data_IF_098276077579
#
_entry.id   IF_098276077579
#
_cell.length_a   1.000
_cell.length_b   1.000
_cell.length_c   1.000
_cell.angle_alpha   90.00
_cell.angle_beta   90.00
_cell.angle_gamma   90.00
#
_symmetry.space_group_name_H-M   'P 1'
#
loop_
_entity.id
_entity.type
_entity.pdbx_description
1 polymer ?
#
# COMPACT_ATOMS: atom_id res chain seq x y z
N UNK A 1 -6.16 10.05 -11.44
CA UNK A 1 -6.38 9.87 -13.04
C UNK A 1 -5.17 9.04 -13.20
N UNK A 2 -3.53 8.99 -12.73
CA UNK A 2 -2.39 8.27 -13.18
C UNK A 2 -2.85 6.81 -12.49
N UNK A 3 -3.49 6.75 -11.43
CA UNK A 3 -3.51 5.60 -10.77
C UNK A 3 -4.84 4.77 -11.46
N UNK A 4 -5.46 5.18 -12.49
CA UNK A 4 -6.62 4.79 -12.74
C UNK A 4 -6.12 4.18 -13.58
N UNK A 5 -5.44 4.72 -14.98
CA UNK A 5 -4.47 4.28 -16.04
C UNK A 5 -3.85 2.82 -15.78
N UNK A 6 -3.41 3.27 -14.55
CA UNK A 6 -2.36 2.15 -13.94
C UNK A 6 -2.82 0.69 -13.73
N UNK A 7 -4.45 1.37 -13.07
CA UNK A 7 -5.66 -0.21 -12.95
C UNK A 7 -5.77 -0.70 -14.14
N UNK A 8 -6.22 0.36 -14.98
CA UNK A 8 -6.90 -0.40 -16.55
C UNK A 8 -5.71 -0.70 -17.41
N UNK A 9 -4.29 -0.58 -17.16
CA UNK A 9 -3.52 -1.17 -18.15
C UNK A 9 -3.39 -2.32 -17.10
N UNK A 10 -3.04 -2.75 -16.03
CA UNK A 10 -2.92 -3.89 -15.44
C UNK A 10 -4.04 -4.87 -14.68
N UNK A 11 -5.13 -4.33 -15.22
CA UNK A 11 -6.61 -5.08 -15.51
C UNK A 11 -6.34 -5.88 -16.84
N UNK A 12 -5.66 -4.85 -17.65
CA UNK A 12 -5.54 -5.21 -19.19
C UNK A 12 -4.52 -6.13 -19.12
N UNK A 13 -3.20 -6.28 -18.93
CA UNK A 13 -2.25 -7.20 -18.78
C UNK A 13 -2.61 -8.66 -18.57
N UNK A 14 -3.37 -8.65 -17.16
CA UNK A 14 -3.80 -9.97 -16.48
C UNK A 14 -4.22 -10.79 -17.70
N UNK A 15 -5.98 -9.91 -18.32
CA UNK A 15 -6.46 -10.38 -19.68
C UNK A 15 -5.53 -10.74 -20.40
N UNK A 16 -4.34 -10.33 -21.24
CA UNK A 16 -3.18 -10.31 -22.06
C UNK A 16 -2.44 -11.67 -21.56
N UNK A 17 -2.07 -12.20 -20.68
CA UNK A 17 -1.86 -13.27 -20.44
C UNK A 17 -2.50 -14.47 -19.84
N UNK A 18 -3.56 -14.50 -20.15
CA UNK A 18 -5.07 -15.82 -19.80
C UNK A 18 -5.75 -15.56 -18.60
N UNK A 19 -5.25 -14.60 -17.51
CA UNK A 19 -5.90 -14.41 -16.62
C UNK A 19 -7.42 -13.69 -16.80
N UNK A 20 -8.19 -13.45 -15.65
CA UNK A 20 -9.63 -12.98 -15.56
C UNK A 20 -9.40 -11.53 -15.54
N UNK A 21 -10.15 -10.64 -15.88
CA UNK A 21 -10.73 -8.83 -15.28
C UNK A 21 -11.47 -9.71 -13.50
N UNK A 22 -10.83 -8.68 -12.46
CA UNK A 22 -11.40 -8.67 -11.03
C UNK A 22 -12.89 -8.63 -11.29
N UNK A 23 -13.50 -9.10 -10.31
CA UNK A 23 -15.24 -9.44 -10.16
C UNK A 23 -15.22 -8.06 -10.09
N UNK A 24 -16.67 -7.41 -10.19
CA UNK A 24 -16.94 -5.92 -10.13
C UNK A 24 -16.77 -5.42 -8.79
N UNK A 25 -17.48 -6.75 -7.91
CA UNK A 25 -17.47 -6.02 -6.47
C UNK A 25 -15.19 -5.81 -6.07
N UNK A 26 -14.50 -6.70 -6.23
CA UNK A 26 -12.90 -6.41 -6.41
C UNK A 26 -12.42 -5.18 -7.00
N UNK A 27 -13.09 -4.84 -8.03
CA UNK A 27 -12.91 -3.54 -9.04
C UNK A 27 -13.14 -2.60 -8.20
N UNK A 28 -14.33 -2.31 -7.37
CA UNK A 28 -15.00 -1.46 -6.64
C UNK A 28 -13.99 -1.62 -5.22
N UNK A 29 -13.79 -2.42 -4.72
CA UNK A 29 -12.96 -2.29 -3.44
C UNK A 29 -11.42 -1.78 -3.74
N UNK A 30 -10.68 -2.37 -5.09
CA UNK A 30 -9.64 -1.88 -5.48
C UNK A 30 -9.51 -0.32 -5.68
N UNK A 31 -10.79 0.79 -6.34
CA UNK A 31 -10.93 1.47 -6.17
C UNK A 31 -11.00 2.62 -4.85
N UNK A 32 -11.77 1.82 -3.92
CA UNK A 32 -12.04 2.53 -2.76
C UNK A 32 -10.38 2.27 -1.85
N UNK A 33 -9.49 1.62 -1.88
CA UNK A 33 -8.21 1.46 -1.75
C UNK A 33 -7.60 2.77 -2.32
N UNK A 34 -7.66 2.65 -3.44
CA UNK A 34 -6.54 3.56 -4.54
C UNK A 34 -7.32 4.89 -3.76
N UNK A 35 -8.26 5.48 -3.91
CA UNK A 35 -8.81 6.29 -3.41
C UNK A 35 -8.30 6.97 -1.64
N UNK A 36 -8.48 5.86 -0.77
CA UNK A 36 -8.11 5.74 0.62
C UNK A 36 -6.35 6.31 0.40
N UNK A 37 -5.74 5.00 -0.12
CA UNK A 37 -4.29 5.60 -0.04
C UNK A 37 -3.74 7.07 -0.58
N UNK A 38 -5.08 7.53 -1.64
CA UNK A 38 -4.08 8.91 -2.36
C UNK A 38 -4.47 10.18 -1.44
N UNK A 39 -6.55 10.09 -0.56
CA UNK A 39 -5.91 10.45 0.81
C UNK A 39 -4.89 10.61 2.06
N UNK A 40 -4.73 9.32 2.16
CA UNK A 40 -3.54 9.24 3.59
C UNK A 40 -2.26 10.01 2.71
N UNK A 41 -2.12 9.15 1.83
CA UNK A 41 -0.60 10.04 1.12
C UNK A 41 -0.53 11.37 1.12
N UNK A 42 -1.28 11.95 0.31
CA UNK A 42 -1.49 13.41 -0.21
C UNK A 42 -1.60 14.22 1.14
N UNK A 43 -2.01 13.84 2.36
CA UNK A 43 -1.95 14.16 3.65
C UNK A 43 -0.90 13.94 4.43
N UNK A 44 -0.37 13.50 4.32
CA UNK A 44 0.83 13.49 5.04
C UNK A 44 1.92 14.25 4.26
N UNK A 45 2.08 14.14 2.64
CA UNK A 45 2.99 14.28 1.85
C UNK A 45 3.05 16.33 1.99
N UNK A 46 1.21 16.26 1.91
CA UNK A 46 1.24 17.91 2.43
C UNK A 46 1.76 18.18 3.60
N UNK A 47 1.70 18.20 4.67
CA UNK A 47 1.93 17.83 6.33
C UNK A 47 3.38 18.31 6.18
N UNK A 48 3.93 17.36 5.43
CA UNK A 48 5.84 17.39 5.11
C UNK A 48 6.13 18.14 4.55
N UNK A 49 5.53 18.65 3.73
CA UNK A 49 6.00 19.74 2.72
C UNK A 49 5.70 21.48 2.70
N UNK A 50 4.70 21.44 3.96
CA UNK A 50 4.81 22.60 4.72
C UNK A 50 5.96 22.87 5.55
N UNK A 51 6.42 22.17 5.84
CA UNK A 51 8.06 22.52 6.49
C UNK A 51 9.12 22.58 5.47
N UNK A 52 8.89 22.51 4.15
CA UNK A 52 9.88 22.90 3.11
C UNK A 52 9.90 24.01 2.73
N UNK A 53 10.97 24.86 2.52
CA UNK A 53 11.11 26.18 2.06
C UNK A 53 11.91 26.83 0.97
N UNK A 54 12.21 25.58 0.14
CA UNK A 54 12.56 25.58 -1.00
C UNK A 54 11.94 24.58 -2.18
N UNK A 55 12.34 24.90 -3.63
CA UNK A 55 11.69 23.96 -4.29
C UNK A 55 13.00 23.09 -4.69
N UNK A 56 14.28 23.18 -4.54
CA UNK A 56 15.34 22.24 -4.33
C UNK A 56 15.18 21.34 -3.31
N UNK A 57 14.89 21.85 -1.84
CA UNK A 57 15.02 20.82 -0.84
C UNK A 57 13.59 20.06 -1.37
N UNK A 58 12.45 20.57 -1.77
CA UNK A 58 11.41 19.64 -2.35
C UNK A 58 11.81 18.87 -2.96
N UNK A 59 12.49 18.93 -3.97
CA UNK A 59 12.82 18.20 -4.87
C UNK A 59 13.81 16.81 -4.55
N UNK A 60 14.74 16.80 -3.78
CA UNK A 60 15.97 16.17 -3.11
C UNK A 60 14.59 15.02 -1.93
N UNK A 61 13.61 15.63 -1.37
CA UNK A 61 12.88 15.05 -0.81
C UNK A 61 12.38 13.73 -1.26
N UNK A 62 11.86 14.64 -3.07
CA UNK A 62 10.82 13.64 -3.91
C UNK A 62 11.80 12.68 -3.94
N UNK A 63 13.06 13.16 -4.70
CA UNK A 63 13.51 11.99 -5.28
C UNK A 63 14.17 10.76 -4.02
N UNK A 64 14.51 11.22 -3.01
CA UNK A 64 14.76 10.11 -1.70
C UNK A 64 13.65 8.82 -1.71
N UNK A 65 12.37 9.46 -1.61
CA UNK A 65 10.95 9.15 -1.02
C UNK A 65 10.56 8.43 -2.33
N UNK A 66 11.29 8.71 -3.46
CA UNK A 66 10.98 7.69 -4.74
C UNK A 66 11.53 6.66 -4.94
N UNK A 67 12.83 6.45 -4.90
CA UNK A 67 13.74 5.58 -4.97
C UNK A 67 13.71 4.59 -3.69
N UNK A 68 13.10 5.10 -2.45
CA UNK A 68 13.07 3.94 -1.31
C UNK A 68 11.54 3.25 -1.20
N UNK A 69 10.94 3.98 -1.78
CA UNK A 69 9.45 3.48 -1.67
C UNK A 69 8.68 2.30 -2.12
N UNK A 70 9.60 1.58 -3.28
CA UNK A 70 9.52 0.52 -3.34
C UNK A 70 10.15 -0.34 -2.76
N UNK A 71 11.21 -0.45 -2.30
CA UNK A 71 12.14 -1.66 -1.38
C UNK A 71 11.36 -1.31 0.09
N UNK A 72 11.01 -0.39 0.56
CA UNK A 72 10.20 -0.06 1.90
C UNK A 72 8.56 -0.69 2.10
N UNK A 73 8.22 -0.70 0.38
CA UNK A 73 6.92 -1.21 0.94
C UNK A 73 6.75 -2.60 -0.09
N UNK A 74 8.16 -3.12 0.05
CA UNK A 74 8.52 -5.09 -0.39
C UNK A 74 7.76 -5.50 -1.80
N UNK A 75 7.83 -4.24 -3.02
CA UNK A 75 7.61 -4.64 -4.08
C UNK A 75 8.70 -4.82 -4.75
N UNK A 76 10.18 -4.12 -4.55
CA UNK A 76 11.35 -5.04 -5.33
C UNK A 76 11.61 -6.51 -4.61
N UNK A 77 11.48 -6.59 -3.27
CA UNK A 77 12.05 -8.04 -2.56
C UNK A 77 10.85 -8.58 -2.34
N UNK A 78 10.71 -10.05 -2.07
CA UNK A 78 9.79 -10.68 -1.38
C UNK A 78 9.68 -10.77 -0.13
N UNK A 79 9.19 -10.16 1.35
CA UNK A 79 8.89 -9.96 2.46
C UNK A 79 9.81 -10.82 3.52
N UNK A 80 9.25 -12.20 2.81
CA UNK A 80 9.74 -13.43 3.01
C UNK A 80 11.32 -13.60 3.82
N UNK A 81 11.97 -13.01 3.03
CA UNK A 81 13.42 -12.84 2.93
C UNK A 81 13.89 -11.45 3.18
N UNK A 82 12.99 -10.51 3.92
CA UNK A 82 13.69 -9.59 4.24
C UNK A 82 13.82 -9.26 6.22
N UNK A 83 14.90 -9.11 6.08
CA UNK A 83 15.57 -9.13 8.10
C UNK A 83 14.23 -8.30 8.63
N UNK A 84 13.88 -9.26 9.77
CA UNK A 84 12.56 -8.79 10.98
C UNK A 84 12.72 -7.07 11.05
N UNK A 85 14.09 -6.59 11.20
CA UNK A 85 14.32 -4.70 11.03
C UNK A 85 13.69 -4.37 10.30
N UNK A 86 13.54 -5.05 8.49
CA UNK A 86 13.41 -4.07 7.77
C UNK A 86 11.26 -4.42 7.66
N UNK A 87 11.35 -5.42 8.07
CA UNK A 87 9.65 -5.94 7.93
C UNK A 87 9.21 -4.80 8.85
N UNK A 88 9.51 -4.58 9.71
CA UNK A 88 9.49 -3.78 11.00
C UNK A 88 8.82 -2.45 10.37
N UNK A 89 9.87 -1.87 10.18
CA UNK A 89 9.90 -0.68 9.33
C UNK A 89 8.63 -0.31 8.27
N UNK A 90 8.30 -1.60 7.39
CA UNK A 90 7.49 -1.97 6.48
C UNK A 90 6.11 -1.65 7.16
N UNK A 91 6.10 -2.61 8.47
CA UNK A 91 4.80 -2.44 9.09
C UNK A 91 4.27 -0.61 9.70
N UNK A 92 5.59 -0.38 10.31
CA UNK A 92 5.52 1.51 10.49
C UNK A 92 5.11 2.42 9.53
N UNK A 93 4.91 2.14 8.05
CA UNK A 93 4.79 2.99 6.87
C UNK A 93 3.39 2.51 6.61
N UNK A 94 2.66 3.96 6.84
CA UNK A 94 0.95 3.20 6.30
C UNK A 94 0.45 2.78 4.73
N UNK A 95 1.77 3.29 3.26
CA UNK A 95 1.62 3.03 2.37
C UNK A 95 1.84 1.49 2.38
N UNK A 96 2.45 0.47 3.02
CA UNK A 96 2.46 -0.70 3.24
C UNK A 96 1.25 -1.21 2.82
N UNK A 97 0.42 -1.02 3.87
CA UNK A 97 -0.93 -1.59 4.16
C UNK A 97 -1.78 -1.55 2.73
N UNK A 98 -1.52 -0.52 1.93
CA UNK A 98 -2.42 -0.45 0.62
C UNK A 98 -1.47 -1.26 -0.94
N UNK A 99 -0.19 -1.38 -0.22
CA UNK A 99 0.24 -2.51 -1.21
C UNK A 99 0.15 -3.78 -0.91
N UNK A 100 0.16 -4.15 0.27
CA UNK A 100 -0.70 -5.53 0.64
C UNK A 100 -1.77 -5.92 0.52
N UNK A 101 -2.48 -5.00 0.71
CA UNK A 101 -4.65 -5.19 0.23
C UNK A 101 -4.37 -5.33 -1.41
N UNK A 102 -3.31 -4.23 -1.96
CA UNK A 102 -3.85 -4.69 -3.49
C UNK A 102 -3.38 -6.58 -3.81
N UNK A 103 -2.10 -6.41 -3.40
CA UNK A 103 -1.39 -8.21 -3.37
C UNK A 103 -3.00 -9.55 -3.28
N UNK A 104 -3.80 -8.86 -2.35
CA UNK A 104 -4.62 -9.51 -1.49
C UNK A 104 -5.87 -10.00 -2.73
N UNK A 105 -6.53 -8.55 -3.07
CA UNK A 105 -7.23 -8.78 -4.25
C UNK A 105 -6.96 -9.27 -5.26
N UNK A 106 -5.25 -8.89 -5.76
CA UNK A 106 -5.16 -9.11 -7.35
C UNK A 106 -4.72 -10.88 -7.62
N UNK A 107 -3.89 -11.17 -6.46
CA UNK A 107 -3.78 -12.96 -6.39
C UNK A 107 -4.79 -13.49 -6.10
N UNK A 108 -6.32 -13.29 -5.11
CA UNK A 108 -6.99 -14.04 -4.66
C UNK A 108 -7.71 -15.66 -5.58
N UNK A 109 -7.76 -14.92 -6.72
CA UNK A 109 -8.20 -15.67 -7.86
C UNK A 109 -6.88 -16.70 -8.07
N UNK A 110 -5.85 -16.52 -8.37
CA UNK A 110 -4.41 -17.63 -9.37
C UNK A 110 -4.21 -18.18 -7.77
N UNK A 111 -4.19 -17.83 -6.48
CA UNK A 111 -3.95 -18.17 -5.61
C UNK A 111 -4.84 -19.44 -5.00
N UNK A 112 -6.00 -19.32 -5.54
CA UNK A 112 -7.46 -20.61 -4.83
C UNK A 112 -6.98 -21.39 -6.68
N UNK A 113 -6.64 -21.22 -7.60
CA UNK A 113 -6.28 -21.62 -8.54
C UNK A 113 -4.96 -22.47 -8.72
N UNK A 114 -4.10 -22.49 -8.38
CA UNK A 114 -2.73 -22.85 -7.99
C UNK A 114 -2.58 -23.72 -7.10
N UNK A 115 -2.93 -23.16 -5.74
CA UNK A 115 -2.85 -24.00 -4.26
C UNK A 115 -4.31 -24.71 -3.75
N UNK A 116 -5.52 -24.00 -4.14
CA UNK A 116 -6.74 -24.53 -3.42
C UNK A 116 -6.59 -26.33 -3.78
N UNK A 117 -6.32 -27.10 -4.35
CA UNK A 117 -6.14 -28.67 -4.62
C UNK A 117 -5.21 -29.26 -4.41
N UNK A 118 -4.25 -28.26 -3.31
CA UNK A 118 -2.88 -29.04 -3.12
C UNK A 118 -3.52 -29.86 -1.74
N UNK A 119 -3.13 -31.06 -2.01
CA UNK A 119 -3.51 -31.95 -0.91
C UNK A 119 -2.78 -31.82 0.31
N UNK A 120 -3.65 -31.99 1.79
CA UNK A 120 -3.16 -31.23 3.09
C UNK A 120 -1.78 -31.94 2.94
N UNK A 121 -1.43 -33.35 2.71
CA UNK A 121 0.15 -34.02 3.58
C UNK A 121 0.81 -32.87 2.97
N UNK A 122 1.18 -32.15 2.05
CA UNK A 122 2.23 -31.44 1.28
C UNK A 122 2.22 -30.22 2.44
N UNK A 123 1.82 -29.62 3.36
CA UNK A 123 1.34 -28.64 4.34
C UNK A 123 1.04 -27.18 3.53
N UNK A 124 0.47 -26.15 4.17
CA UNK A 124 -0.07 -25.29 3.70
C UNK A 124 0.71 -24.42 2.52
N UNK A 125 1.11 -24.92 1.57
CA UNK A 125 1.83 -24.47 0.15
C UNK A 125 1.58 -23.25 0.02
N UNK A 126 0.23 -22.98 -0.28
CA UNK A 126 -0.49 -21.37 -0.18
C UNK A 126 0.35 -20.36 0.89
N UNK A 127 -0.07 -20.77 1.95
CA UNK A 127 0.36 -19.79 3.00
C UNK A 127 1.44 -19.69 3.01
N UNK A 128 2.69 -20.22 3.11
CA UNK A 128 3.73 -20.27 2.68
C UNK A 128 4.62 -19.15 1.36
N UNK A 129 3.53 -19.37 0.34
CA UNK A 129 3.71 -18.42 -0.76
C UNK A 129 3.56 -17.23 -0.24
N UNK A 130 2.03 -17.00 0.45
CA UNK A 130 1.56 -15.47 0.51
C UNK A 130 2.33 -15.49 1.82
N UNK A 131 3.39 -15.97 2.81
CA UNK A 131 3.91 -14.87 3.95
C UNK A 131 5.65 -14.63 3.14
N UNK A 132 5.39 -15.40 2.40
CA UNK A 132 7.13 -15.18 1.45
C UNK A 132 6.78 -14.17 0.20
N UNK A 133 6.08 -13.46 -0.53
CA UNK A 133 5.51 -13.02 -1.03
C UNK A 133 5.05 -11.51 -0.85
N UNK A 134 4.85 -11.49 0.83
CA UNK A 134 4.48 -10.48 1.38
C UNK A 134 2.41 -10.01 0.93
N UNK A 135 1.99 -11.21 0.36
CA UNK A 135 0.37 -11.14 0.40
C UNK A 135 -0.45 -11.36 1.97
N UNK A 136 0.19 -11.60 2.94
CA UNK A 136 0.08 -12.09 4.10
C UNK A 136 1.29 -10.73 5.06
N UNK A 137 0.40 -10.40 5.68
CA UNK A 137 1.23 -9.45 7.04
C UNK A 137 0.87 -9.33 8.20
N UNK A 138 1.86 -9.79 9.11
CA UNK A 138 1.50 -10.26 10.92
C UNK A 138 1.71 -9.36 11.91
N UNK A 139 0.91 -9.07 12.96
CA UNK A 139 0.87 -8.62 14.00
C UNK A 139 0.93 -9.62 15.26
N UNK A 140 2.54 -9.54 15.77
CA UNK A 140 2.67 -10.87 16.66
C UNK A 140 1.88 -11.68 16.11
N UNK A 141 2.20 -12.47 14.77
CA UNK A 141 1.09 -13.65 14.48
C UNK A 141 -0.15 -13.56 14.21
N UNK A 142 -0.87 -12.57 14.64
CA UNK A 142 -2.00 -11.86 13.92
C UNK A 142 -2.09 -11.54 12.35
N UNK A 143 -2.72 -12.26 11.28
CA UNK A 143 -2.73 -11.78 10.05
C UNK A 143 -3.35 -10.47 10.05
N UNK A 144 -2.63 -9.57 9.45
CA UNK A 144 -3.42 -7.81 9.32
C UNK A 144 -4.65 -8.23 8.29
N UNK A 145 -5.76 -7.74 8.74
CA UNK A 145 -7.56 -8.13 8.20
C UNK A 145 -7.41 -6.60 7.41
N UNK A 146 -8.18 -6.90 6.02
CA UNK A 146 -8.36 -5.85 5.53
C UNK A 146 -9.29 -4.66 6.03
N UNK A 147 -9.84 -4.87 7.15
CA UNK A 147 -10.50 -3.68 8.29
C UNK A 147 -9.38 -3.13 9.12
N UNK A 148 -8.39 -3.95 9.43
CA UNK A 148 -7.50 -3.24 10.44
C UNK A 148 -6.46 -2.47 9.10
N UNK A 149 -6.24 -2.49 7.68
CA UNK A 149 -5.22 -1.68 6.83
C UNK A 149 -6.39 -0.73 6.37
N UNK A 150 -7.43 -0.42 5.81
CA UNK A 150 -8.44 0.64 5.94
C UNK A 150 -8.19 1.33 7.41
N UNK A 151 -8.48 0.72 8.36
CA UNK A 151 -8.19 1.81 9.66
C UNK A 151 -6.98 2.21 9.96
N UNK A 152 -5.80 1.76 9.78
CA UNK A 152 -4.35 2.49 9.53
C UNK A 152 -4.28 3.54 8.25
N UNK A 153 -4.56 2.94 7.16
CA UNK A 153 -4.52 4.14 6.30
C UNK A 153 -5.07 5.36 6.39
N UNK A 154 -6.62 5.39 6.92
CA UNK A 154 -7.46 5.86 6.84
C UNK A 154 -7.17 7.25 8.41
N UNK A 155 -7.19 6.67 9.17
CA UNK A 155 -6.30 7.07 10.39
C UNK A 155 -5.12 7.95 10.44
N UNK A 156 -4.10 7.51 9.79
CA UNK A 156 -2.88 8.12 9.41
C UNK A 156 -3.46 9.51 8.31
N UNK A 157 -4.26 8.92 7.48
CA UNK A 157 -4.81 10.30 6.27
C UNK A 157 -5.33 11.19 7.74
N UNK A 158 -6.13 11.30 8.14
CA UNK A 158 -7.15 12.07 9.03
C UNK A 158 -5.99 13.00 9.93
N UNK A 159 -5.14 12.01 10.79
CA UNK A 159 -4.10 12.82 11.27
C UNK A 159 -3.41 13.55 10.78
N UNK A 160 -2.85 13.34 9.66
CA UNK A 160 -1.80 14.45 8.83
C UNK A 160 -2.57 15.47 8.04
N UNK A 161 -3.69 15.04 7.86
CA UNK A 161 -5.15 16.04 6.95
C UNK A 161 -5.10 17.35 8.13
N UNK A 162 -5.52 16.63 9.38
CA UNK A 162 -5.77 17.49 10.55
C UNK A 162 -4.29 18.29 10.86
N UNK A 163 -3.30 17.79 11.20
CA UNK A 163 -2.18 18.73 11.40
C UNK A 163 -1.26 19.39 9.98
N UNK A 164 -1.95 18.64 9.04
CA UNK A 164 -1.65 20.04 7.84
C UNK A 164 -2.38 21.23 7.84
N UNK A 165 -3.89 21.00 8.18
CA UNK A 165 -4.71 22.25 8.28
C UNK A 165 -4.27 22.91 9.50
N UNK A 166 -4.14 22.13 10.48
CA UNK A 166 -3.40 22.91 11.63
C UNK A 166 -2.05 23.72 11.47
N UNK A 167 -1.06 23.10 11.15
CA UNK A 167 0.42 24.02 10.71
C UNK A 167 0.32 24.78 9.58
N UNK A 168 -0.78 24.81 8.53
CA UNK A 168 -1.30 25.78 7.54
C UNK A 168 -1.88 27.09 8.40
N UNK A 169 -2.79 26.94 8.76
CA UNK A 169 -3.90 27.80 9.85
C UNK A 169 -3.13 28.92 10.48
N UNK A 170 -1.70 28.72 11.48
CA UNK A 170 -0.76 29.42 12.00
C UNK A 170 0.25 29.95 11.13
N UNK A 171 0.52 29.57 9.77
CA UNK A 171 1.01 30.65 8.56
C UNK A 171 -0.26 31.22 7.99
N UNK A 172 -1.15 31.40 7.64
CA UNK A 172 -2.16 32.05 7.20
C UNK A 172 -2.05 33.75 7.89
N UNK A 173 -1.97 33.84 9.90
CA UNK A 173 -2.46 35.00 10.77
C UNK A 173 -1.53 35.60 10.26
N UNK A 174 -0.06 35.39 9.96
CA UNK A 174 1.14 36.22 9.81
C UNK A 174 1.76 37.26 8.39
N UNK A 175 0.30 37.20 7.47
CA UNK A 175 0.02 38.13 6.88
C UNK A 175 -1.28 39.51 6.72
N UNK A 176 -1.73 39.80 7.80
CA UNK A 176 -2.38 40.97 8.03
C UNK A 176 -1.68 41.61 8.89
#
# INVERSE_FOLDING_TARGET
>A
IMNLIAFVISEGYIVLNGGRLLAPLQMLETLGILLLCIFSFSSLVCFVASYVKSQRAFGTLSTIVGTMIGFVTGIYIPVGILPDAIVTVMKLIPFSYGAVWLRQIFTAAPMEQVFGSVPPSLGDLGKRYADMYGINLYFGGTPVEPWMMALIIAGTGVIFFALSVWRLSGRAWIKK
#
